data_IF_936958960712
#
_entry.id   IF_936958960712
#
_cell.length_a   1.000
_cell.length_b   1.000
_cell.length_c   1.000
_cell.angle_alpha   90.00
_cell.angle_beta   90.00
_cell.angle_gamma   90.00
#
_symmetry.space_group_name_H-M   'P 1'
#
loop_
_entity.id
_entity.type
_entity.pdbx_description
1 polymer ?
#
# COMPACT_ATOMS: atom_id res chain seq x y z
N UNK A 1 42.45 -0.01 64.34
CA UNK A 1 43.05 1.74 64.91
C UNK A 1 41.52 2.37 64.14
N UNK A 2 41.07 2.66 64.95
CA UNK A 2 40.63 3.74 65.45
C UNK A 2 41.04 5.00 64.56
N UNK A 3 40.23 5.94 64.00
CA UNK A 3 40.15 7.23 64.34
C UNK A 3 38.69 8.04 64.02
N UNK A 4 37.99 8.92 64.28
CA UNK A 4 37.10 9.18 64.62
C UNK A 4 37.15 11.01 64.41
N UNK A 5 35.83 11.43 63.58
CA UNK A 5 35.39 12.71 63.83
C UNK A 5 36.20 13.98 63.30
N UNK A 6 34.98 15.26 63.33
CA UNK A 6 33.75 15.56 63.70
C UNK A 6 32.77 16.36 62.28
N UNK A 7 31.66 16.54 62.80
CA UNK A 7 30.93 17.26 62.12
C UNK A 7 31.25 18.54 62.46
N UNK A 8 30.88 19.60 60.92
CA UNK A 8 30.25 20.65 61.18
C UNK A 8 29.26 20.72 60.64
N UNK A 9 28.18 21.31 61.73
CA UNK A 9 26.56 21.93 60.96
C UNK A 9 26.97 23.46 60.22
N UNK A 10 26.33 23.61 59.54
CA UNK A 10 26.29 24.94 59.10
C UNK A 10 24.77 25.16 58.06
N UNK A 11 24.02 26.28 59.50
CA UNK A 11 23.06 26.47 58.91
C UNK A 11 22.53 27.26 58.06
N UNK A 12 22.34 27.62 57.03
CA UNK A 12 22.22 28.84 55.77
C UNK A 12 20.39 28.80 55.71
N UNK A 13 19.87 30.00 56.06
CA UNK A 13 19.11 30.67 56.03
C UNK A 13 18.32 30.74 54.59
N UNK A 14 17.53 30.01 54.17
CA UNK A 14 16.24 29.80 53.20
C UNK A 14 15.71 31.19 52.93
N UNK A 15 15.94 32.05 52.06
CA UNK A 15 15.11 33.27 51.70
C UNK A 15 13.88 33.16 50.80
N UNK A 16 12.55 32.57 51.38
CA UNK A 16 11.78 32.72 50.41
C UNK A 16 10.99 33.66 49.27
N UNK A 17 11.83 33.38 48.35
CA UNK A 17 11.33 34.77 47.01
C UNK A 17 9.97 33.88 46.24
N UNK A 18 9.08 34.93 46.48
CA UNK A 18 7.87 34.38 46.16
C UNK A 18 8.22 34.98 44.46
N UNK A 19 8.61 34.11 43.73
CA UNK A 19 8.41 34.40 42.16
C UNK A 19 6.54 34.01 41.70
N UNK A 20 6.32 35.15 41.11
CA UNK A 20 4.75 35.14 40.75
C UNK A 20 5.45 34.99 39.29
N UNK A 21 5.19 33.38 39.14
CA UNK A 21 5.36 33.14 37.62
C UNK A 21 3.99 33.36 36.73
N UNK A 22 3.41 34.44 35.72
CA UNK A 22 3.20 34.62 35.06
C UNK A 22 2.86 33.27 33.97
N UNK A 23 2.07 32.60 34.04
CA UNK A 23 1.75 31.33 33.11
C UNK A 23 1.35 32.81 32.09
N UNK A 24 2.50 32.89 31.12
CA UNK A 24 1.40 33.04 30.07
C UNK A 24 0.61 32.12 29.16
N UNK A 25 -0.49 31.86 29.16
CA UNK A 25 -1.71 30.47 28.55
C UNK A 25 -1.12 30.72 26.99
N UNK A 26 -0.04 30.04 26.64
CA UNK A 26 -0.07 30.04 25.08
C UNK A 26 -1.34 28.94 24.48
N UNK A 27 -2.35 30.36 24.37
CA UNK A 27 -3.60 29.97 23.63
C UNK A 27 -3.20 29.11 22.27
N UNK A 28 -2.93 27.92 22.21
CA UNK A 28 -3.13 27.03 20.74
C UNK A 28 -4.13 27.58 20.37
N UNK A 29 -3.82 28.16 18.79
CA UNK A 29 -5.20 28.28 17.70
C UNK A 29 -6.53 26.95 17.84
N UNK A 30 -7.51 27.12 18.36
CA UNK A 30 -8.33 25.64 17.85
C UNK A 30 -8.15 25.38 16.53
N UNK A 31 -8.26 23.89 16.10
CA UNK A 31 -7.60 23.08 15.08
C UNK A 31 -9.00 23.79 13.62
N UNK A 32 -8.52 24.19 12.64
CA UNK A 32 -9.24 24.61 11.34
C UNK A 32 -10.46 23.16 11.12
N UNK A 33 -11.52 22.90 10.56
CA UNK A 33 -12.17 22.14 10.30
C UNK A 33 -11.30 21.67 9.30
N UNK A 34 -10.70 22.05 8.54
CA UNK A 34 -9.87 21.45 7.41
C UNK A 34 -8.55 20.54 7.84
N UNK A 35 -7.67 21.41 9.22
CA UNK A 35 -7.14 20.32 9.99
C UNK A 35 -7.34 19.24 10.50
N UNK A 36 -8.38 19.09 10.77
CA UNK A 36 -9.61 17.88 11.64
C UNK A 36 -9.51 16.95 10.62
N UNK A 37 -10.29 17.30 9.27
CA UNK A 37 -10.52 16.63 8.04
C UNK A 37 -9.13 15.52 7.59
N UNK A 38 -7.90 16.54 7.65
CA UNK A 38 -6.87 15.93 7.27
C UNK A 38 -6.47 15.27 8.06
N UNK A 39 -6.12 15.54 9.49
CA UNK A 39 -5.84 14.14 10.64
C UNK A 39 -6.89 13.33 10.97
N UNK A 40 -7.95 13.30 10.41
CA UNK A 40 -9.00 12.11 10.07
C UNK A 40 -8.82 11.23 9.11
N UNK A 41 -8.18 11.54 7.65
CA UNK A 41 -7.94 11.43 6.94
C UNK A 41 -6.49 10.27 6.91
N UNK A 42 -5.78 11.09 7.54
CA UNK A 42 -4.37 10.46 7.91
C UNK A 42 -4.28 9.11 8.30
N UNK A 43 -4.98 8.77 8.99
CA UNK A 43 -5.66 7.50 9.78
C UNK A 43 -6.90 6.74 9.36
N UNK A 44 -6.90 6.93 7.65
CA UNK A 44 -8.06 5.89 7.28
C UNK A 44 -7.52 5.26 5.78
N UNK A 45 -7.93 3.99 6.24
CA UNK A 45 -6.91 2.93 4.96
C UNK A 45 -8.24 2.88 4.04
N UNK A 46 -7.98 3.19 2.60
CA UNK A 46 -8.48 1.95 1.68
C UNK A 46 -7.94 1.09 0.78
N UNK A 47 -8.85 -0.08 1.05
CA UNK A 47 -8.96 -1.41 0.49
C UNK A 47 -8.67 -1.55 -0.82
N UNK A 48 -7.45 -2.35 -1.55
CA UNK A 48 -8.00 -2.70 -2.55
C UNK A 48 -7.23 -4.32 -2.43
N UNK A 49 -8.62 -4.87 -3.12
CA UNK A 49 -8.42 -6.62 -2.95
C UNK A 49 -7.98 -7.05 -4.50
N UNK A 50 -6.72 -7.90 -4.54
CA UNK A 50 -6.05 -8.65 -5.78
C UNK A 50 -7.00 -9.37 -5.37
N UNK A 51 -7.40 -10.16 -7.15
CA UNK A 51 -7.80 -11.16 -7.41
C UNK A 51 -7.32 -12.23 -8.24
N UNK A 52 -7.25 -13.48 -7.99
CA UNK A 52 -7.13 -14.30 -9.50
C UNK A 52 -7.88 -15.66 -9.26
N UNK A 53 -8.29 -16.83 -9.87
CA UNK A 53 -9.14 -17.79 -9.65
C UNK A 53 -7.78 -19.31 -10.72
N UNK A 54 -6.28 -19.16 -10.21
CA UNK A 54 -6.04 -19.99 -10.65
C UNK A 54 -5.71 -21.50 -10.40
N UNK A 55 -6.45 -22.18 -11.18
CA UNK A 55 -5.81 -24.06 -10.22
C UNK A 55 -4.78 -24.16 -10.35
N UNK A 56 -4.16 -24.49 -8.77
CA UNK A 56 -2.72 -25.12 -8.52
C UNK A 56 -2.12 -26.21 -9.58
N UNK A 57 -3.25 -27.23 -9.93
CA UNK A 57 -2.47 -28.44 -10.67
C UNK A 57 -2.25 -27.56 -12.08
N UNK A 58 -3.21 -27.32 -12.55
CA UNK A 58 -2.50 -26.82 -13.96
C UNK A 58 -1.46 -25.73 -14.30
N UNK A 59 -1.70 -24.47 -13.60
CA UNK A 59 -0.71 -23.75 -13.34
C UNK A 59 0.60 -24.17 -13.04
N UNK A 60 0.80 -24.84 -12.07
CA UNK A 60 2.11 -24.90 -11.40
C UNK A 60 2.54 -26.31 -12.51
N UNK A 61 1.54 -26.88 -13.40
CA UNK A 61 2.48 -27.34 -14.69
C UNK A 61 3.01 -26.66 -15.64
N UNK A 62 2.04 -25.87 -15.84
CA UNK A 62 2.56 -24.93 -17.34
C UNK A 62 3.17 -24.27 -16.61
N UNK A 63 3.68 -23.49 -15.57
CA UNK A 63 4.64 -22.14 -15.29
C UNK A 63 5.80 -23.02 -14.94
N UNK A 64 5.48 -23.94 -13.52
CA UNK A 64 6.04 -24.23 -12.39
C UNK A 64 5.91 -24.02 -11.32
N UNK A 65 6.48 -25.24 -10.40
CA UNK A 65 5.80 -25.05 -8.84
C UNK A 65 5.70 -24.11 -7.90
N UNK A 66 4.76 -23.54 -6.98
CA UNK A 66 4.19 -22.76 -6.12
C UNK A 66 3.61 -21.25 -7.31
N UNK A 67 3.57 -21.71 -8.38
CA UNK A 67 3.10 -20.47 -9.25
C UNK A 67 1.50 -20.12 -8.55
N UNK A 68 0.87 -21.35 -8.55
CA UNK A 68 -0.50 -20.96 -7.90
C UNK A 68 -0.59 -21.69 -7.06
N UNK A 69 -0.82 -21.12 -5.39
CA UNK A 69 -0.74 -21.52 -4.43
C UNK A 69 -2.40 -21.93 -3.54
N UNK A 70 -3.61 -21.08 -4.36
CA UNK A 70 -4.49 -20.88 -3.59
C UNK A 70 -5.28 -21.75 -5.30
N UNK A 71 -6.53 -22.78 -4.45
CA UNK A 71 -7.67 -22.99 -5.73
C UNK A 71 -8.56 -22.10 -5.85
N UNK A 72 -8.77 -21.34 -7.02
CA UNK A 72 -9.65 -20.62 -7.60
C UNK A 72 -11.00 -21.54 -8.81
N UNK A 73 -9.99 -22.56 -9.14
CA UNK A 73 -11.05 -23.24 -10.31
C UNK A 73 -10.17 -22.94 -11.77
N UNK A 74 -10.01 -22.01 -12.04
CA UNK A 74 -9.80 -21.46 -13.22
C UNK A 74 -8.34 -22.55 -13.80
N UNK A 75 -8.34 -23.57 -15.09
CA UNK A 75 -7.71 -24.34 -15.74
C UNK A 75 -6.90 -23.13 -16.09
N UNK A 76 -5.10 -23.53 -16.88
CA UNK A 76 -4.55 -22.21 -17.28
C UNK A 76 -4.66 -22.63 -18.51
N UNK A 77 -5.10 -23.87 -19.39
CA UNK A 77 -5.81 -23.65 -20.88
C UNK A 77 -6.60 -22.76 -21.15
N UNK A 78 -7.55 -22.92 -20.50
CA UNK A 78 -9.30 -22.10 -19.96
C UNK A 78 -8.30 -20.29 -20.02
N UNK A 79 -7.68 -19.99 -18.92
CA UNK A 79 -6.89 -18.86 -19.15
C UNK A 79 -6.62 -18.02 -19.83
N UNK A 80 -5.82 -18.97 -20.88
CA UNK A 80 -4.81 -18.46 -21.64
C UNK A 80 -6.01 -18.46 -23.12
N UNK A 81 -6.52 -19.56 -23.38
CA UNK A 81 -8.09 -19.33 -24.04
C UNK A 81 -8.49 -17.76 -24.22
N UNK A 82 -8.99 -17.70 -23.03
CA UNK A 82 -9.94 -16.08 -22.47
C UNK A 82 -9.04 -15.31 -22.72
N UNK A 83 -7.77 -14.99 -22.29
CA UNK A 83 -6.65 -13.61 -22.81
C UNK A 83 -6.64 -13.67 -23.82
N UNK A 84 -6.61 -14.69 -24.36
CA UNK A 84 -6.54 -14.49 -25.79
C UNK A 84 -7.52 -14.10 -26.58
N UNK A 85 -8.42 -14.57 -26.61
CA UNK A 85 -10.12 -13.80 -26.99
C UNK A 85 -10.52 -12.52 -26.92
N UNK A 86 -9.95 -12.09 -25.08
CA UNK A 86 -9.97 -10.60 -24.63
C UNK A 86 -9.40 -9.62 -24.22
N UNK A 87 -8.40 -10.34 -24.59
CA UNK A 87 -7.40 -9.18 -23.78
C UNK A 87 -7.23 -9.31 -22.35
N UNK A 88 -7.80 -9.99 -21.63
CA UNK A 88 -8.50 -9.99 -20.46
C UNK A 88 -9.14 -11.44 -19.65
N UNK A 89 -8.76 -11.53 -18.20
CA UNK A 89 -9.36 -12.57 -17.94
C UNK A 89 -9.97 -11.83 -17.05
N UNK A 90 -11.27 -12.10 -16.40
CA UNK A 90 -11.97 -11.10 -15.74
C UNK A 90 -11.83 -11.32 -14.25
N UNK A 91 -11.35 -12.94 -13.88
CA UNK A 91 -10.91 -13.67 -12.30
C UNK A 91 -9.99 -12.88 -12.07
N UNK A 92 -8.66 -12.13 -12.53
CA UNK A 92 -7.52 -11.77 -12.24
C UNK A 92 -7.79 -10.12 -12.47
N UNK A 93 -7.95 -9.54 -11.36
CA UNK A 93 -8.61 -7.85 -11.07
C UNK A 93 -8.17 -7.28 -9.88
N UNK A 94 -8.20 -6.08 -9.93
CA UNK A 94 -8.55 -5.63 -8.35
C UNK A 94 -9.66 -4.66 -8.37
N UNK A 95 -9.88 -4.70 -7.09
CA UNK A 95 -11.42 -4.55 -6.49
C UNK A 95 -11.39 -3.61 -5.26
N UNK A 96 -12.15 -2.48 -5.82
CA UNK A 96 -12.66 -1.81 -6.46
C UNK A 96 -11.69 -1.95 -7.93
N UNK A 97 -12.26 -1.58 -8.88
CA UNK A 97 -11.54 -0.95 -10.31
C UNK A 97 -11.52 0.47 -10.38
N UNK A 98 -12.27 1.03 -9.74
CA UNK A 98 -12.42 2.67 -9.74
C UNK A 98 -12.95 2.78 -8.10
N UNK A 99 -12.00 4.15 -7.11
CA UNK A 99 -12.70 4.68 -5.54
C UNK A 99 -12.15 5.83 -5.81
N UNK A 100 -12.87 6.27 -5.01
CA UNK A 100 -12.58 8.25 -4.45
C UNK A 100 -11.73 7.65 -2.96
N UNK A 101 -10.69 8.20 -2.93
CA UNK A 101 -10.09 8.49 -1.63
C UNK A 101 -9.44 9.83 -1.34
N UNK A 102 -9.26 10.68 0.02
CA UNK A 102 -8.80 11.62 0.13
C UNK A 102 -7.41 11.85 0.44
N UNK A 103 -6.67 13.34 0.04
CA UNK A 103 -5.74 13.14 0.49
C UNK A 103 -4.75 12.97 1.62
N UNK A 104 -4.08 11.96 1.96
CA UNK A 104 -3.26 11.46 3.07
C UNK A 104 -3.92 10.03 3.54
N UNK A 105 -4.40 9.54 2.86
CA UNK A 105 -4.98 8.16 2.65
C UNK A 105 -4.24 7.25 2.17
N UNK A 106 -4.66 6.39 3.52
CA UNK A 106 -3.21 4.99 3.01
C UNK A 106 -3.78 4.01 2.05
N UNK A 107 -3.67 3.79 0.72
CA UNK A 107 -4.28 2.58 -0.36
C UNK A 107 -3.78 1.46 0.23
N UNK A 108 -4.23 0.42 0.79
CA UNK A 108 -4.20 -1.27 1.52
C UNK A 108 -4.42 -2.20 0.36
N UNK A 109 -3.67 -2.31 -0.56
CA UNK A 109 -3.83 -3.55 -1.76
C UNK A 109 -3.53 -4.86 -0.77
N UNK A 110 -4.51 -6.08 -1.18
CA UNK A 110 -4.54 -7.51 -0.36
C UNK A 110 -4.25 -8.11 -1.71
N UNK A 111 -3.55 -9.32 -1.28
CA UNK A 111 -3.83 -10.63 -2.06
C UNK A 111 -4.77 -11.84 -1.83
N UNK A 112 -6.02 -11.42 -2.72
CA UNK A 112 -6.42 -12.52 -1.95
C UNK A 112 -6.67 -13.92 -3.10
N UNK A 113 -5.81 -14.20 -4.14
CA UNK A 113 -5.34 -14.70 -4.97
C UNK A 113 -4.72 -15.59 -4.69
N UNK A 114 -4.24 -16.66 -5.73
CA UNK A 114 -3.20 -17.61 -5.54
C UNK A 114 -1.74 -17.52 -6.13
N UNK A 115 -1.81 -16.66 -6.94
CA UNK A 115 -0.97 -16.14 -7.61
C UNK A 115 0.02 -14.83 -6.96
N UNK A 116 1.48 -14.67 -7.14
CA UNK A 116 2.10 -13.47 -6.78
C UNK A 116 1.64 -12.20 -7.81
N UNK A 117 0.99 -10.92 -7.04
CA UNK A 117 0.66 -9.92 -7.71
C UNK A 117 1.36 -8.64 -7.48
N UNK A 118 1.18 -7.26 -8.31
CA UNK A 118 2.23 -6.12 -7.79
C UNK A 118 0.67 -5.36 -7.53
N UNK A 119 1.16 -4.15 -6.83
CA UNK A 119 0.07 -3.19 -6.72
C UNK A 119 1.39 -1.92 -7.18
N UNK A 120 1.30 -1.49 -8.41
CA UNK A 120 2.39 -0.08 -8.91
C UNK A 120 1.80 1.07 -9.55
N UNK A 121 2.18 2.55 -8.66
CA UNK A 121 1.47 3.19 -9.56
C UNK A 121 2.03 3.39 -11.12
N UNK A 122 1.58 3.85 -12.04
CA UNK A 122 1.72 4.57 -13.52
C UNK A 122 1.32 5.81 -13.78
N UNK A 123 2.31 6.09 -14.51
CA UNK A 123 1.70 7.12 -15.56
C UNK A 123 0.72 6.85 -16.10
N UNK A 124 0.76 5.62 -17.05
CA UNK A 124 0.21 5.37 -18.03
C UNK A 124 -0.05 3.81 -18.01
N UNK A 125 -1.36 3.61 -18.22
CA UNK A 125 -1.59 1.86 -17.75
C UNK A 125 -0.47 1.18 -18.86
N UNK A 126 0.16 0.46 -19.10
CA UNK A 126 1.46 0.07 -20.06
C UNK A 126 1.05 -1.99 -19.81
N UNK A 127 1.71 -2.64 -20.03
CA UNK A 127 2.42 -3.52 -20.09
C UNK A 127 2.83 -3.73 -18.65
N UNK A 128 3.39 -5.28 -18.51
CA UNK A 128 4.08 -5.70 -17.52
C UNK A 128 5.72 -6.00 -17.91
N UNK A 129 6.37 -7.25 -16.72
CA UNK A 129 7.57 -7.71 -16.92
C UNK A 129 6.98 -9.27 -17.43
N UNK A 130 5.86 -9.73 -17.69
CA UNK A 130 5.50 -10.78 -18.58
C UNK A 130 5.68 -10.92 -19.91
N UNK A 131 6.04 -10.61 -21.04
CA UNK A 131 6.00 -10.32 -22.42
C UNK A 131 5.24 -10.72 -23.10
N UNK A 132 4.68 -12.94 -22.69
CA UNK A 132 3.47 -13.38 -23.66
C UNK A 132 2.54 -12.61 -23.34
N UNK A 133 1.82 -12.46 -21.41
CA UNK A 133 0.73 -11.47 -21.41
C UNK A 133 0.44 -10.41 -21.74
N UNK A 134 1.90 -10.01 -21.90
CA UNK A 134 1.32 -7.99 -22.88
C UNK A 134 1.38 -8.36 -23.72
N UNK A 135 1.60 -9.57 -25.04
CA UNK A 135 1.30 -9.78 -26.06
C UNK A 135 -0.12 -10.26 -25.83
N UNK A 136 -0.76 -11.16 -24.83
CA UNK A 136 -1.76 -11.34 -25.24
C UNK A 136 -2.91 -11.00 -24.79
N UNK A 137 -2.80 -9.70 -24.06
CA UNK A 137 -3.66 -8.76 -23.67
C UNK A 137 -3.59 -8.03 -24.37
N UNK A 138 -2.54 -7.42 -25.68
CA UNK A 138 -2.89 -5.89 -26.15
C UNK A 138 -2.08 -5.05 -25.91
N UNK A 139 -1.01 -5.19 -24.64
CA UNK A 139 -0.28 -4.15 -23.69
C UNK A 139 1.11 -4.73 -23.98
N UNK A 140 1.16 -4.52 -25.47
CA UNK A 140 3.07 -4.15 -26.02
C UNK A 140 3.79 -3.44 -25.19
N UNK A 141 3.63 -2.14 -24.90
CA UNK A 141 4.14 -1.10 -24.21
C UNK A 141 4.56 -1.37 -22.97
N UNK A 142 5.84 -1.68 -22.41
CA UNK A 142 5.90 -1.60 -20.74
C UNK A 142 5.83 -0.24 -19.62
N UNK A 143 5.28 -0.40 -18.86
CA UNK A 143 4.87 0.93 -18.24
C UNK A 143 6.30 0.90 -17.40
N UNK A 144 6.76 2.13 -17.61
CA UNK A 144 8.25 2.33 -17.26
C UNK A 144 8.28 1.94 -15.74
N UNK A 145 7.69 2.26 -14.74
CA UNK A 145 7.43 1.61 -13.69
C UNK A 145 7.69 0.20 -12.97
N UNK A 146 7.02 -0.59 -14.30
CA UNK A 146 7.08 -1.81 -13.87
C UNK A 146 8.74 -2.29 -14.00
N UNK A 147 9.63 -1.52 -14.98
CA UNK A 147 10.73 -2.21 -15.13
C UNK A 147 11.57 -1.82 -13.50
N UNK A 148 11.12 -1.09 -12.98
CA UNK A 148 11.84 -0.39 -12.08
C UNK A 148 11.66 -1.18 -10.49
N UNK A 149 10.72 -2.83 -10.47
CA UNK A 149 10.49 -3.23 -9.54
C UNK A 149 11.28 -3.39 -8.67
N UNK A 150 11.48 -3.36 -7.29
CA UNK A 150 12.06 -3.96 -5.94
C UNK A 150 11.44 -5.43 -5.88
N UNK A 151 11.99 -6.07 -4.83
CA UNK A 151 11.47 -7.98 -4.55
C UNK A 151 10.11 -7.48 -3.47
N UNK A 152 10.37 -6.06 -3.07
CA UNK A 152 9.04 -5.92 -2.00
C UNK A 152 7.87 -5.36 -2.43
N UNK A 153 7.82 -5.00 -3.52
CA UNK A 153 6.59 -4.59 -4.76
C UNK A 153 5.70 -6.02 -5.02
N UNK A 154 6.22 -7.46 -4.93
CA UNK A 154 5.84 -8.51 -5.20
C UNK A 154 4.89 -8.98 -3.82
N UNK A 155 3.92 -8.88 -4.01
CA UNK A 155 3.42 -9.35 -2.87
C UNK A 155 2.38 -10.64 -3.02
N UNK A 156 2.78 -11.86 -1.92
CA UNK A 156 2.83 -12.97 -2.43
C UNK A 156 0.99 -13.18 -1.92
N UNK A 157 0.65 -14.69 -2.39
CA UNK A 157 -0.87 -15.24 -1.86
C UNK A 157 -1.13 -14.70 0.04
N UNK A 158 -1.94 -13.92 0.14
CA UNK A 158 -2.41 -13.65 1.54
C UNK A 158 -1.66 -12.44 2.38
N UNK A 159 -0.71 -12.18 0.87
CA UNK A 159 0.27 -10.97 1.61
C UNK A 159 -0.98 -9.71 1.26
N UNK A 160 -0.30 -8.27 1.91
CA UNK A 160 -0.22 -6.82 1.41
C UNK A 160 0.57 -6.37 1.53
N UNK A 161 0.19 -5.23 0.97
CA UNK A 161 1.21 -4.07 0.98
C UNK A 161 0.08 -2.77 1.42
N UNK A 162 0.87 -1.64 2.19
CA UNK A 162 0.85 -0.42 2.18
C UNK A 162 1.28 0.64 2.46
N UNK A 163 2.15 1.09 1.54
CA UNK A 163 2.92 1.97 1.62
C UNK A 163 2.47 3.01 0.74
N UNK A 164 1.79 3.17 0.04
CA UNK A 164 1.07 3.92 -0.72
C UNK A 164 0.18 4.81 -0.38
N UNK A 165 0.13 6.00 -0.41
CA UNK A 165 -0.73 6.76 0.23
C UNK A 165 -1.17 7.92 -1.58
N UNK A 166 -2.51 8.73 -0.69
CA UNK A 166 -2.89 9.29 -1.66
C UNK A 166 -2.58 10.60 -2.05
N UNK A 167 -1.22 10.78 -2.65
CA UNK A 167 -0.51 12.40 -2.26
C UNK A 167 -1.00 13.40 -2.62
N UNK A 168 -1.72 13.66 -3.90
CA UNK A 168 -2.63 14.64 -4.18
C UNK A 168 -4.23 14.50 -4.34
N UNK A 169 -4.38 15.67 -4.99
CA UNK A 169 -6.22 16.23 -5.65
C UNK A 169 -5.51 15.48 -7.06
N UNK A 170 -6.83 14.32 -7.78
CA UNK A 170 -6.06 14.39 -9.09
C UNK A 170 -6.27 12.50 -9.66
N UNK A 171 -5.79 12.32 -10.36
CA UNK A 171 -5.81 10.78 -10.70
C UNK A 171 -5.14 9.96 -10.24
N UNK A 172 -4.98 8.41 -10.41
CA UNK A 172 -3.29 8.07 -9.79
C UNK A 172 -4.07 7.01 -10.25
N UNK A 173 -2.88 6.24 -10.75
CA UNK A 173 -3.73 4.82 -11.53
C UNK A 173 -2.74 3.63 -11.33
N UNK A 174 -2.98 2.69 -11.12
CA UNK A 174 -2.31 1.44 -10.63
C UNK A 174 -2.64 0.05 -11.27
N UNK A 175 -1.83 -0.32 -11.99
CA UNK A 175 -1.41 -1.93 -12.03
C UNK A 175 -0.82 -2.89 -11.40
N UNK A 176 -1.05 -4.26 -12.04
CA UNK A 176 -0.75 -5.07 -11.79
C UNK A 176 0.96 -5.87 -12.57
N UNK A 177 1.80 -5.37 -12.51
CA UNK A 177 3.02 -5.67 -13.60
C UNK A 177 3.13 -7.08 -13.85
N UNK A 178 2.52 -7.68 -12.87
CA UNK A 178 2.71 -9.52 -13.93
C UNK A 178 1.41 -9.53 -15.02
N UNK A 179 0.39 -8.81 -14.47
CA UNK A 179 -1.13 -9.37 -15.03
C UNK A 179 -1.89 -7.80 -15.44
N UNK A 180 -0.73 -7.38 -16.58
CA UNK A 180 -1.57 -5.91 -17.07
C UNK A 180 -2.68 -5.23 -17.19
N UNK A 181 -3.61 -6.19 -17.27
CA UNK A 181 -5.30 -6.00 -17.27
C UNK A 181 -6.03 -5.90 -15.92
N UNK A 182 -4.66 -6.23 -14.75
CA UNK A 182 -5.48 -5.81 -13.65
C UNK A 182 -5.09 -4.62 -13.26
N UNK A 183 -6.00 -3.19 -13.02
CA UNK A 183 -5.91 -2.28 -12.69
C UNK A 183 -6.48 -1.80 -12.16
N UNK A 184 -7.09 -0.36 -11.33
CA UNK A 184 -7.75 0.20 -10.90
C UNK A 184 -7.15 1.71 -10.58
N UNK A 185 -8.35 2.77 -10.41
CA UNK A 185 -8.30 4.11 -10.76
C UNK A 185 -8.16 4.60 -9.44
N UNK A 186 -7.83 5.76 -8.50
CA UNK A 186 -7.66 6.25 -7.31
C UNK A 186 -7.98 7.54 -8.26
N UNK A 187 -9.15 7.86 -7.59
CA UNK A 187 -9.40 9.67 -7.63
C UNK A 187 -9.65 10.40 -5.99
N UNK A 188 -8.09 11.32 -6.11
CA UNK A 188 -7.58 11.87 -5.01
C UNK A 188 -8.44 13.14 -4.78
N UNK A 189 -8.93 13.39 -3.88
CA UNK A 189 -9.78 14.79 -3.19
C UNK A 189 -9.34 15.27 -2.05
N UNK A 190 -9.72 16.72 -1.73
CA UNK A 190 -9.13 16.89 -0.83
C UNK A 190 -9.99 17.36 0.64
#
# INVERSE_FOLDING_TARGET
>A
MRSMTPLLALVSVVALGTACTDAETVTRPAPTAAADARASAEGSVRRIEMHDACDPMSFNNAIGEGTCTRSGGMKFDRFIAQLTKRGSVGAWRFAPSELDARVGQTLMAINLGGEVHTFTEVEEFGGGIVPMLNQLSGNTEVAPECLALEPDDFIPPGGNDADDEVEEVGTEMYQCCIHPWMRTVVHGRA
#
